data_IF_032083525389
#
_entry.id   IF_032083525389
#
_cell.length_a   1.000
_cell.length_b   1.000
_cell.length_c   1.000
_cell.angle_alpha   90.00
_cell.angle_beta   90.00
_cell.angle_gamma   90.00
#
_symmetry.space_group_name_H-M   'P 1'
#
loop_
_entity.id
_entity.type
_entity.pdbx_description
1 polymer ?
#
# COMPACT_ATOMS: atom_id res chain seq x y z
N UNK A 1 14.22 -4.12 15.31
CA UNK A 1 13.60 -5.13 14.67
C UNK A 1 13.32 -5.77 13.44
N UNK A 2 13.59 -6.88 12.82
CA UNK A 2 12.81 -6.74 11.12
C UNK A 2 10.98 -7.04 11.25
N UNK A 3 11.08 -6.23 10.42
CA UNK A 3 9.18 -5.79 10.16
C UNK A 3 9.04 -7.09 8.95
N UNK A 4 7.94 -7.47 9.20
CA UNK A 4 7.21 -8.04 8.31
C UNK A 4 6.10 -7.54 6.67
N UNK A 5 6.63 -7.45 5.76
CA UNK A 5 5.67 -7.07 4.99
C UNK A 5 4.84 -7.86 3.99
N UNK A 6 3.98 -7.53 3.80
CA UNK A 6 2.99 -8.12 2.80
C UNK A 6 2.59 -7.35 1.29
N UNK A 7 2.43 -7.82 -0.02
CA UNK A 7 2.08 -7.14 -1.12
C UNK A 7 0.74 -6.45 -0.78
N UNK A 8 0.39 -5.19 -1.42
CA UNK A 8 -1.10 -4.74 -1.68
C UNK A 8 -2.44 -5.35 -1.67
N UNK A 9 -1.95 -6.13 -2.74
CA UNK A 9 -3.39 -7.22 -3.23
C UNK A 9 -4.72 -6.22 -3.47
N UNK A 10 -5.83 -6.39 -3.05
CA UNK A 10 -6.85 -5.27 -3.10
C UNK A 10 -7.29 -4.14 -1.79
N UNK A 11 -6.53 -4.36 -1.00
CA UNK A 11 -6.85 -3.98 0.74
C UNK A 11 -8.30 -4.02 0.81
N UNK A 12 -8.80 -4.78 0.69
CA UNK A 12 -10.22 -5.14 1.43
C UNK A 12 -9.93 -5.34 2.66
N UNK A 13 -11.21 -5.29 3.37
CA UNK A 13 -11.30 -5.06 5.24
C UNK A 13 -10.75 -6.66 5.11
N UNK A 14 -11.40 -7.64 4.56
CA UNK A 14 -11.29 -9.26 4.91
C UNK A 14 -9.77 -8.96 4.39
N UNK A 15 -9.04 -8.76 3.40
CA UNK A 15 -7.31 -8.69 2.88
C UNK A 15 -6.68 -8.04 4.36
N UNK A 16 -6.92 -6.97 4.71
CA UNK A 16 -6.51 -6.45 6.05
C UNK A 16 -6.50 -6.62 7.82
N UNK A 17 -7.50 -7.32 7.77
CA UNK A 17 -8.09 -8.01 8.63
C UNK A 17 -6.66 -9.81 8.72
N UNK A 18 -6.62 -10.36 7.70
CA UNK A 18 -6.04 -11.51 7.58
C UNK A 18 -4.95 -11.17 7.74
N UNK A 19 -4.38 -10.30 7.22
CA UNK A 19 -2.75 -10.06 6.98
C UNK A 19 -2.29 -9.35 8.57
N UNK A 20 -2.99 -8.48 9.17
CA UNK A 20 -2.89 -8.66 10.67
C UNK A 20 -2.82 -9.49 11.45
N UNK A 21 -3.80 -10.25 11.33
CA UNK A 21 -3.96 -11.61 12.28
C UNK A 21 -2.49 -12.57 12.18
N UNK A 22 -1.91 -12.49 10.71
CA UNK A 22 -0.61 -13.30 10.15
C UNK A 22 1.02 -12.67 10.64
N UNK A 23 -0.11 -11.34 11.43
CA UNK A 23 1.85 -10.66 12.02
C UNK A 23 1.99 -9.83 11.28
N UNK A 24 1.12 -9.44 9.94
CA UNK A 24 2.34 -8.41 9.05
C UNK A 24 2.23 -7.08 9.47
N UNK A 25 3.26 -6.14 9.34
CA UNK A 25 3.33 -5.08 10.14
C UNK A 25 3.40 -3.83 9.09
N UNK A 26 4.06 -4.08 7.67
CA UNK A 26 3.66 -2.88 6.38
C UNK A 26 3.35 -3.55 5.55
N UNK A 27 2.70 -3.17 4.37
CA UNK A 27 2.14 -2.86 2.71
C UNK A 27 2.76 -3.00 2.03
N UNK A 28 3.54 -3.89 0.82
CA UNK A 28 4.34 -3.19 0.01
C UNK A 28 3.66 -3.41 -1.31
N UNK A 29 3.75 -2.42 -2.43
CA UNK A 29 3.05 -1.74 -3.42
C UNK A 29 4.50 -2.58 -4.42
N UNK A 30 3.53 -3.57 -5.45
CA UNK A 30 5.22 -3.89 -6.14
C UNK A 30 5.11 -3.01 -7.18
N UNK A 31 4.75 -2.48 -7.91
CA UNK A 31 4.37 -1.85 -9.62
C UNK A 31 3.74 -0.27 -8.64
N UNK A 32 4.09 0.87 -9.27
CA UNK A 32 3.70 1.56 -9.24
C UNK A 32 2.36 2.46 -9.48
N UNK A 33 2.21 1.65 -10.61
CA UNK A 33 0.66 1.78 -11.66
C UNK A 33 -0.34 1.13 -10.26
N UNK A 34 -0.05 0.75 -8.98
CA UNK A 34 -0.81 0.07 -7.80
C UNK A 34 -1.37 1.28 -7.29
N UNK A 35 -0.84 2.71 -7.49
CA UNK A 35 -1.00 3.94 -6.97
C UNK A 35 -1.95 4.65 -7.73
N UNK A 36 -2.96 5.21 -7.07
CA UNK A 36 -3.95 5.89 -7.92
C UNK A 36 -3.77 7.12 -8.87
N UNK A 37 -3.86 7.40 -9.88
CA UNK A 37 -3.41 8.74 -10.76
C UNK A 37 -1.79 8.41 -11.52
N UNK A 38 -1.56 7.01 -11.16
CA UNK A 38 0.34 7.26 -12.19
C UNK A 38 -0.21 6.55 -13.25
N UNK A 39 -1.12 5.54 -13.75
CA UNK A 39 -1.34 5.59 -14.49
C UNK A 39 -1.63 6.66 -15.65
N UNK A 40 -2.44 7.23 -14.68
CA UNK A 40 -3.47 9.09 -15.71
C UNK A 40 -2.28 9.87 -15.42
N UNK A 41 -1.13 9.83 -15.36
CA UNK A 41 -0.63 11.49 -15.07
C UNK A 41 0.96 10.95 -14.85
N UNK A 42 2.05 9.78 -14.24
CA UNK A 42 2.87 9.43 -14.18
C UNK A 42 3.55 9.61 -12.60
N UNK A 43 2.23 10.34 -11.72
CA UNK A 43 2.67 10.54 -10.19
C UNK A 43 1.14 10.38 -9.36
N UNK A 44 1.00 9.71 -8.12
CA UNK A 44 0.12 9.32 -7.50
C UNK A 44 -1.07 10.54 -7.44
N UNK A 45 -1.69 10.36 -7.49
CA UNK A 45 -3.39 11.12 -6.88
C UNK A 45 -2.57 11.33 -5.06
N UNK A 46 -2.78 12.84 -4.53
CA UNK A 46 -1.72 12.78 -3.06
C UNK A 46 -3.27 12.71 -2.12
N UNK A 47 -4.83 12.71 -2.41
CA UNK A 47 -5.58 12.59 -1.43
C UNK A 47 -6.04 10.94 -1.61
N UNK A 48 -6.30 10.36 -2.56
CA UNK A 48 -6.03 8.97 -2.87
C UNK A 48 -4.93 8.54 -1.69
N UNK A 49 -3.45 8.72 -2.14
CA UNK A 49 -2.53 7.76 -1.25
C UNK A 49 -2.82 8.43 -0.05
N UNK A 50 -3.08 9.07 0.70
CA UNK A 50 -3.58 9.53 1.82
C UNK A 50 -4.16 9.09 2.47
N UNK A 51 -5.64 8.80 1.32
CA UNK A 51 -6.94 7.67 2.23
C UNK A 51 -6.47 6.31 2.05
N UNK A 52 -5.72 5.82 1.42
CA UNK A 52 -4.84 4.45 1.40
C UNK A 52 -4.09 4.58 3.12
N UNK A 53 -2.88 5.23 2.62
CA UNK A 53 -2.53 5.38 3.78
C UNK A 53 -3.09 5.52 5.38
N UNK A 54 -4.15 6.20 5.71
CA UNK A 54 -4.99 6.13 6.45
C UNK A 54 -5.53 4.98 6.49
N UNK A 55 -5.87 4.39 6.18
CA UNK A 55 -6.83 2.78 6.03
C UNK A 55 -5.69 2.25 6.32
N UNK A 56 -4.50 1.99 6.06
CA UNK A 56 -3.72 1.06 6.16
C UNK A 56 -2.92 1.17 7.59
N UNK A 57 -2.96 1.95 8.07
CA UNK A 57 -2.90 3.07 9.14
C UNK A 57 -3.94 2.93 10.35
N UNK A 58 -5.35 2.57 9.80
CA UNK A 58 -6.05 2.14 11.11
C UNK A 58 -6.43 0.69 11.93
N UNK A 59 -5.38 -0.18 10.56
CA UNK A 59 -5.43 -1.67 10.71
C UNK A 59 -3.63 -1.93 11.76
N UNK A 60 -3.68 -0.62 11.81
CA UNK A 60 -1.75 -0.82 13.08
C UNK A 60 -0.78 -0.93 12.12
N UNK A 61 -0.69 -0.77 10.78
CA UNK A 61 -0.10 -1.32 9.66
C UNK A 61 1.02 -0.31 9.44
N UNK A 62 1.98 0.06 8.23
CA UNK A 62 2.79 1.59 7.54
C UNK A 62 2.73 0.85 6.21
N UNK A 63 2.74 1.55 5.44
CA UNK A 63 4.02 1.20 4.12
C UNK A 63 4.83 1.30 4.02
N UNK A 64 5.39 0.21 3.81
CA UNK A 64 6.78 -0.03 3.96
C UNK A 64 7.39 0.05 2.61
N UNK A 65 7.00 -0.13 1.64
CA UNK A 65 7.90 0.14 0.53
C UNK A 65 6.80 0.49 -0.92
N UNK A 66 7.04 1.13 -1.62
CA UNK A 66 6.14 1.61 -3.12
C UNK A 66 7.45 1.50 -4.18
N UNK A 67 6.93 1.06 -5.40
CA UNK A 67 7.87 0.92 -6.53
C UNK A 67 7.58 2.39 -7.39
N UNK A 68 8.40 2.92 -7.70
CA UNK A 68 8.28 3.96 -8.59
C UNK A 68 7.57 4.03 -9.72
N UNK A 69 7.07 4.65 -9.93
CA UNK A 69 6.39 5.02 -11.51
C UNK A 69 7.53 4.79 -12.34
N UNK A 70 7.35 4.09 -13.86
CA UNK A 70 8.33 4.06 -15.31
C UNK A 70 8.29 5.64 -15.29
N UNK A 71 9.45 5.55 -15.25
CA UNK A 71 9.93 6.78 -16.01
C UNK A 71 9.89 6.74 -17.55
N UNK A 72 9.05 7.68 -18.50
CA UNK A 72 8.96 7.53 -19.95
C UNK A 72 9.60 8.49 -20.43
#
# INVERSE_FOLDING_TARGET
MMRISVWNMDLSDSYLKKVVQLGAEGIDFGDGAYLPGVKEHGYPDLDALIRIKKRIQSYGMEINRVTLPDIT
#
